data_IF_855832061875
#
_entry.id   IF_855832061875
#
_cell.length_a   1.000
_cell.length_b   1.000
_cell.length_c   1.000
_cell.angle_alpha   90.00
_cell.angle_beta   90.00
_cell.angle_gamma   90.00
#
_symmetry.space_group_name_H-M   'P 1'
#
loop_
_entity.id
_entity.type
_entity.pdbx_description
1 polymer ?
#
# COMPACT_ATOMS: atom_id res chain seq x y z
N UNK A 1 -38.05 -51.61 -21.45
CA UNK A 1 -38.28 -52.33 -22.54
C UNK A 1 -37.39 -52.48 -23.52
N UNK A 2 -36.57 -53.63 -24.08
CA UNK A 2 -35.75 -53.71 -25.32
C UNK A 2 -34.67 -52.72 -25.25
N UNK A 3 -33.11 -53.19 -25.27
CA UNK A 3 -31.98 -53.62 -25.99
C UNK A 3 -32.76 -54.34 -26.85
N UNK A 4 -31.69 -53.82 -28.22
CA UNK A 4 -31.11 -54.86 -29.35
C UNK A 4 -29.60 -54.36 -29.20
N UNK A 5 -28.29 -54.85 -29.86
CA UNK A 5 -28.21 -56.24 -29.89
C UNK A 5 -26.67 -56.07 -30.69
N UNK A 6 -26.15 -57.30 -29.58
CA UNK A 6 -24.59 -57.18 -30.07
C UNK A 6 -24.17 -57.97 -31.31
N UNK A 7 -23.12 -58.28 -31.82
CA UNK A 7 -22.64 -58.94 -31.98
C UNK A 7 -20.88 -58.27 -32.90
N UNK A 8 -20.02 -58.93 -32.29
CA UNK A 8 -18.11 -59.02 -33.07
C UNK A 8 -17.92 -58.78 -34.64
N UNK A 9 -17.04 -58.06 -34.99
CA UNK A 9 -16.26 -58.77 -36.19
C UNK A 9 -14.99 -58.22 -35.86
N UNK A 10 -13.66 -58.67 -35.83
CA UNK A 10 -12.35 -58.69 -36.26
C UNK A 10 -11.74 -57.89 -37.70
N UNK A 11 -10.88 -57.33 -38.02
CA UNK A 11 -10.08 -56.79 -39.31
C UNK A 11 -9.11 -56.17 -39.03
N UNK A 12 -7.93 -56.44 -38.76
CA UNK A 12 -6.90 -55.96 -39.27
C UNK A 12 -6.57 -55.89 -40.38
N UNK A 13 -6.14 -54.36 -40.66
CA UNK A 13 -5.74 -54.07 -41.86
C UNK A 13 -4.21 -52.94 -41.29
N UNK A 14 -3.22 -53.87 -41.29
CA UNK A 14 -2.29 -52.74 -41.51
C UNK A 14 -2.08 -52.04 -42.95
N UNK A 15 -2.03 -50.95 -43.19
CA UNK A 15 -1.83 -49.40 -44.36
C UNK A 15 -1.08 -48.54 -43.40
N UNK A 16 0.33 -48.79 -43.50
CA UNK A 16 1.66 -48.15 -43.31
C UNK A 16 1.48 -47.32 -44.72
N UNK A 17 1.02 -45.72 -44.59
CA UNK A 17 1.45 -44.60 -44.80
C UNK A 17 2.55 -43.84 -44.58
N UNK A 18 3.98 -43.53 -44.52
CA UNK A 18 5.04 -42.72 -43.95
C UNK A 18 4.34 -41.38 -45.09
N UNK A 19 4.13 -40.30 -44.70
CA UNK A 19 4.18 -39.32 -44.72
C UNK A 19 5.03 -38.40 -44.07
N UNK A 20 5.77 -38.04 -44.50
CA UNK A 20 7.04 -36.83 -43.96
C UNK A 20 6.88 -36.26 -44.35
N UNK A 21 6.04 -35.38 -43.00
CA UNK A 21 5.58 -34.27 -42.71
C UNK A 21 6.35 -33.63 -42.16
N UNK A 22 7.16 -32.55 -42.21
CA UNK A 22 7.88 -31.04 -40.94
C UNK A 22 6.90 -30.48 -40.28
N UNK A 23 6.00 -30.95 -39.49
CA UNK A 23 5.20 -30.28 -38.84
C UNK A 23 6.52 -29.81 -37.87
N UNK A 24 7.02 -28.10 -38.02
CA UNK A 24 7.36 -27.63 -37.31
C UNK A 24 6.96 -27.38 -35.76
N UNK A 25 7.70 -27.86 -34.79
CA UNK A 25 7.38 -27.55 -33.50
C UNK A 25 6.85 -26.08 -33.10
N UNK A 26 6.08 -25.63 -33.31
CA UNK A 26 5.27 -24.63 -32.88
C UNK A 26 5.23 -24.93 -31.23
N UNK A 27 6.18 -25.36 -30.53
CA UNK A 27 6.25 -25.18 -29.01
C UNK A 27 5.03 -24.16 -28.87
N UNK A 28 4.19 -24.29 -28.24
CA UNK A 28 3.24 -23.22 -28.13
C UNK A 28 4.43 -22.23 -26.84
N UNK A 29 4.94 -21.08 -27.37
CA UNK A 29 5.45 -20.16 -26.30
C UNK A 29 5.08 -20.25 -25.47
N UNK A 30 5.68 -20.66 -23.98
CA UNK A 30 4.97 -20.60 -22.70
C UNK A 30 5.22 -19.30 -22.39
N UNK A 31 3.62 -18.70 -22.39
CA UNK A 31 3.26 -17.54 -22.26
C UNK A 31 3.93 -17.29 -20.54
N UNK A 32 4.99 -16.50 -20.46
CA UNK A 32 5.64 -16.62 -19.57
C UNK A 32 4.63 -16.05 -18.11
N UNK A 33 4.36 -17.28 -17.54
CA UNK A 33 3.85 -17.16 -16.06
C UNK A 33 4.04 -15.72 -15.69
N UNK A 34 3.20 -14.65 -15.50
CA UNK A 34 3.50 -13.75 -14.94
C UNK A 34 4.37 -13.58 -13.89
N UNK A 35 5.58 -13.22 -14.18
CA UNK A 35 6.79 -13.25 -13.01
C UNK A 35 6.21 -12.07 -11.98
N UNK A 36 5.31 -12.63 -10.74
CA UNK A 36 4.63 -11.97 -9.65
C UNK A 36 6.12 -10.59 -9.48
N UNK A 37 5.41 -8.97 -9.72
CA UNK A 37 6.71 -8.23 -9.09
C UNK A 37 6.78 -8.81 -7.72
N UNK A 38 8.31 -8.78 -7.72
CA UNK A 38 8.92 -8.49 -6.61
C UNK A 38 8.42 -8.35 -4.72
N UNK A 39 8.26 -8.78 -4.10
CA UNK A 39 7.65 -8.08 -2.50
C UNK A 39 8.19 -7.03 -2.37
N UNK A 40 7.53 -5.72 -2.22
CA UNK A 40 8.07 -4.84 -1.69
C UNK A 40 8.74 -4.19 -0.22
N UNK A 41 10.13 -3.47 0.14
CA UNK A 41 10.89 -3.64 1.11
C UNK A 41 8.94 -3.00 2.20
N UNK A 42 8.54 -3.62 3.32
CA UNK A 42 7.77 -2.73 4.25
C UNK A 42 8.27 -2.27 5.20
N UNK A 43 9.39 -2.37 5.76
CA UNK A 43 10.04 -1.87 7.01
C UNK A 43 11.27 -1.43 7.16
N UNK A 44 11.20 -0.31 5.83
CA UNK A 44 12.51 -0.01 4.86
C UNK A 44 13.27 1.31 6.02
N UNK A 45 14.26 1.35 6.92
CA UNK A 45 14.45 2.57 7.20
C UNK A 45 14.74 3.47 6.20
N UNK A 46 14.03 4.39 6.57
CA UNK A 46 14.76 5.87 6.11
C UNK A 46 16.31 6.46 6.04
N UNK A 47 16.99 6.95 5.45
CA UNK A 47 18.37 7.33 5.18
C UNK A 47 18.33 8.95 6.34
N UNK A 48 17.40 9.54 6.61
CA UNK A 48 17.41 11.05 6.69
C UNK A 48 16.18 11.11 7.36
N UNK A 49 15.75 12.47 8.18
CA UNK A 49 15.04 12.97 8.77
C UNK A 49 14.19 13.10 8.69
N UNK A 50 12.31 12.89 8.86
CA UNK A 50 11.42 13.10 8.30
C UNK A 50 10.44 13.49 9.22
N UNK A 51 9.50 14.31 8.86
CA UNK A 51 8.52 14.96 9.41
C UNK A 51 6.77 13.86 8.84
N UNK A 52 6.17 14.46 10.04
CA UNK A 52 4.74 14.35 9.42
C UNK A 52 3.79 14.70 10.88
N UNK A 53 2.85 14.66 10.25
CA UNK A 53 1.34 15.20 11.10
C UNK A 53 0.41 14.02 12.02
N UNK A 54 -0.30 14.35 12.81
CA UNK A 54 -0.31 13.10 12.96
C UNK A 54 -1.14 13.57 14.65
N UNK A 55 -1.88 12.23 14.93
CA UNK A 55 -2.26 12.31 16.43
C UNK A 55 -1.06 11.23 17.15
N UNK A 56 -0.67 11.88 18.45
CA UNK A 56 -0.25 10.68 19.44
C UNK A 56 -1.37 10.11 20.22
N UNK A 57 -1.40 9.14 20.20
CA UNK A 57 -2.01 8.67 21.56
C UNK A 57 -1.39 7.04 22.55
N UNK A 58 -1.73 7.15 23.33
CA UNK A 58 -1.20 6.04 24.31
C UNK A 58 -2.44 5.53 24.98
N UNK A 59 -2.59 4.27 25.76
CA UNK A 59 -3.23 3.91 26.32
C UNK A 59 -1.93 3.59 27.79
N UNK A 60 -2.97 3.49 28.59
CA UNK A 60 -2.07 3.59 30.27
C UNK A 60 -1.84 2.07 30.00
N UNK A 61 -0.43 2.18 30.05
CA UNK A 61 0.73 0.53 30.39
C UNK A 61 1.18 0.47 29.12
N UNK A 62 0.65 0.49 27.95
CA UNK A 62 0.97 0.42 26.36
C UNK A 62 2.27 1.96 25.74
N UNK A 63 2.98 0.79 24.70
CA UNK A 63 3.90 1.82 24.59
C UNK A 63 3.14 3.26 23.37
N UNK A 64 3.21 4.56 23.51
CA UNK A 64 2.68 5.78 22.64
C UNK A 64 2.81 5.12 21.35
N UNK A 65 1.98 5.27 20.16
CA UNK A 65 1.91 5.18 18.75
C UNK A 65 1.52 6.45 18.23
N UNK A 66 1.96 6.82 16.85
CA UNK A 66 1.68 7.83 15.97
C UNK A 66 0.80 7.57 14.97
N UNK A 67 -0.89 7.92 15.17
CA UNK A 67 -1.69 7.56 14.32
C UNK A 67 -1.42 8.45 13.19
N UNK A 68 -0.82 8.34 11.70
CA UNK A 68 -0.88 8.94 10.40
C UNK A 68 -2.29 8.54 9.51
N UNK A 69 -2.71 7.72 10.51
CA UNK A 69 -4.29 7.52 9.53
C UNK A 69 -5.60 8.03 10.17
N UNK A 70 -6.40 7.37 9.33
CA UNK A 70 -7.61 7.82 9.75
C UNK A 70 -8.32 7.72 11.56
N UNK A 71 -8.57 8.70 12.06
CA UNK A 71 -9.02 8.80 13.49
C UNK A 71 -10.64 8.65 13.91
N UNK A 72 -10.63 7.33 14.52
CA UNK A 72 -11.99 7.35 14.65
C UNK A 72 -12.41 8.43 15.94
N UNK A 73 -14.11 8.47 15.52
CA UNK A 73 -14.55 9.66 15.62
C UNK A 73 -15.51 9.58 17.32
N UNK A 74 -14.55 8.92 18.00
CA UNK A 74 -14.88 8.65 19.46
C UNK A 74 -14.38 9.90 20.98
N UNK A 75 -14.54 9.45 22.03
CA UNK A 75 -14.01 10.19 23.36
C UNK A 75 -13.59 8.84 24.27
N UNK A 76 -12.50 8.54 24.05
CA UNK A 76 -11.32 8.90 23.80
C UNK A 76 -11.33 8.65 22.32
N UNK A 77 -10.48 9.30 21.41
CA UNK A 77 -10.14 8.65 20.05
C UNK A 77 -9.56 7.31 19.98
N UNK A 78 -10.10 6.69 19.09
CA UNK A 78 -9.08 5.36 18.45
C UNK A 78 -8.60 5.75 17.02
N UNK A 79 -7.27 5.26 16.60
CA UNK A 79 -6.56 5.16 15.66
C UNK A 79 -5.12 3.57 15.76
N UNK A 80 -4.95 3.38 14.93
CA UNK A 80 -3.41 2.44 14.64
C UNK A 80 -2.47 3.39 14.33
N UNK A 81 -1.03 2.88 14.34
CA UNK A 81 -0.37 3.48 13.72
C UNK A 81 1.41 3.11 14.40
N UNK A 82 2.27 3.06 13.88
CA UNK A 82 3.96 3.07 14.61
C UNK A 82 3.96 3.49 15.93
N UNK A 83 4.79 2.74 16.46
CA UNK A 83 5.13 3.15 17.52
C UNK A 83 6.09 4.59 17.77
N UNK A 84 5.96 5.46 18.54
CA UNK A 84 6.55 6.72 18.71
C UNK A 84 7.17 6.35 19.82
N UNK A 85 8.93 6.52 19.91
CA UNK A 85 9.62 5.59 21.22
C UNK A 85 10.62 7.40 21.95
N UNK A 86 10.45 7.03 22.76
CA UNK A 86 11.42 8.93 23.90
C UNK A 86 9.64 9.57 23.31
N UNK A 87 8.35 9.10 23.56
CA UNK A 87 7.33 10.36 24.38
C UNK A 87 7.31 10.01 25.19
N UNK A 88 7.65 11.74 25.27
CA UNK A 88 7.30 12.07 26.87
C UNK A 88 6.10 13.18 27.06
N UNK A 89 4.83 12.85 27.99
CA UNK A 89 3.43 14.03 28.00
C UNK A 89 3.81 14.66 28.40
N UNK A 90 5.29 14.83 29.45
CA UNK A 90 5.16 16.16 30.38
C UNK A 90 5.74 17.17 29.59
N UNK A 91 6.87 17.05 28.53
CA UNK A 91 7.23 17.71 27.35
C UNK A 91 6.76 18.51 26.49
N UNK A 92 5.08 18.26 26.29
CA UNK A 92 4.26 18.72 25.43
C UNK A 92 3.04 19.44 25.87
N UNK A 93 2.11 19.98 25.34
CA UNK A 93 1.03 20.59 25.63
C UNK A 93 0.11 20.61 24.85
N UNK A 94 -1.39 20.72 25.08
CA UNK A 94 -2.58 20.32 23.66
C UNK A 94 -2.74 19.04 24.36
N UNK A 95 -2.88 18.64 25.55
CA UNK A 95 -2.44 16.88 25.69
C UNK A 95 -4.27 16.62 26.60
N UNK A 96 -5.07 16.18 25.81
CA UNK A 96 -6.21 14.86 26.58
C UNK A 96 -6.06 13.92 27.09
N UNK A 97 -6.77 13.41 28.68
CA UNK A 97 -6.83 12.10 28.55
C UNK A 97 -8.13 11.76 29.13
N UNK A 98 -8.61 10.44 28.79
CA UNK A 98 -9.95 9.94 29.22
C UNK A 98 -9.79 8.39 29.12
N UNK A 99 -10.48 7.77 29.92
CA UNK A 99 -10.93 6.40 30.14
C UNK A 99 -9.30 5.83 30.21
N UNK A 100 -8.30 6.14 31.00
CA UNK A 100 -6.73 5.42 30.80
C UNK A 100 -6.02 5.84 29.17
N UNK A 101 -6.53 6.61 28.49
CA UNK A 101 -6.12 6.72 27.08
C UNK A 101 -5.39 8.43 27.43
N UNK A 102 -4.36 8.57 26.83
CA UNK A 102 -3.87 9.85 26.39
C UNK A 102 -3.59 10.16 24.86
N UNK A 103 -3.55 11.47 25.06
CA UNK A 103 -3.58 11.87 23.28
C UNK A 103 -3.39 13.21 23.16
N UNK A 104 -2.66 13.80 21.97
CA UNK A 104 -2.81 15.54 21.36
C UNK A 104 -2.56 15.18 19.71
N UNK A 105 -2.66 15.99 19.20
CA UNK A 105 -2.16 16.23 17.79
C UNK A 105 -0.68 17.35 17.35
N UNK A 106 -0.21 16.41 16.98
CA UNK A 106 1.55 17.26 16.89
C UNK A 106 2.22 16.54 15.20
N UNK A 107 2.66 17.98 14.71
CA UNK A 107 3.75 17.98 14.02
C UNK A 107 5.14 17.49 14.81
N UNK A 108 5.90 16.10 14.07
CA UNK A 108 6.94 15.51 14.63
C UNK A 108 7.85 15.46 13.59
N UNK A 109 9.32 15.70 13.73
CA UNK A 109 10.12 15.47 12.84
C UNK A 109 11.27 14.60 14.12
N UNK A 110 11.54 13.83 12.85
CA UNK A 110 12.68 12.86 13.71
C UNK A 110 13.33 11.42 12.65
N UNK A 111 13.61 10.23 13.24
CA UNK A 111 14.09 9.02 12.23
C UNK A 111 13.37 7.90 12.30
N UNK A 112 13.34 7.29 11.04
CA UNK A 112 12.16 6.57 10.79
C UNK A 112 13.16 4.96 10.87
N UNK A 113 13.06 3.87 11.34
CA UNK A 113 13.93 2.70 11.60
C UNK A 113 13.24 1.41 10.38
N UNK A 114 11.85 1.76 9.99
CA UNK A 114 10.98 0.52 9.56
C UNK A 114 9.84 0.22 10.53
N UNK A 115 10.25 0.14 11.46
CA UNK A 115 8.98 -0.02 12.40
C UNK A 115 8.50 1.28 13.57
N UNK A 116 9.69 2.28 13.96
CA UNK A 116 9.35 2.93 14.94
C UNK A 116 9.73 4.59 14.79
N UNK A 117 9.19 5.20 15.20
CA UNK A 117 9.41 6.57 15.14
C UNK A 117 10.29 7.34 15.97
N UNK A 118 11.29 7.85 16.17
CA UNK A 118 12.05 8.80 17.08
C UNK A 118 11.96 9.71 16.71
N UNK A 119 11.20 10.86 17.70
CA UNK A 119 11.41 12.44 17.78
C UNK A 119 12.73 12.93 18.22
N UNK A 120 13.62 13.56 17.18
CA UNK A 120 14.67 14.22 17.14
C UNK A 120 14.68 15.78 17.75
N UNK A 121 13.66 16.09 17.25
CA UNK A 121 13.05 17.78 17.64
C UNK A 121 11.61 17.90 18.57
N UNK A 122 11.90 19.22 19.54
CA UNK A 122 10.22 18.95 19.86
C UNK A 122 9.11 19.26 19.41
N UNK A 123 8.34 18.18 19.41
CA UNK A 123 6.97 18.32 18.73
C UNK A 123 6.20 20.11 18.68
N UNK A 124 5.86 20.23 17.80
CA UNK A 124 4.89 21.69 17.58
C UNK A 124 3.10 20.86 17.87
N UNK A 125 2.89 21.74 18.47
CA UNK A 125 1.50 21.53 18.38
C UNK A 125 0.63 21.56 17.03
N UNK A 126 -0.21 21.04 16.49
CA UNK A 126 -0.57 21.07 15.13
C UNK A 126 -1.27 22.40 14.95
N UNK A 127 -2.35 23.08 15.66
CA UNK A 127 -2.82 24.27 16.30
C UNK A 127 -2.09 25.30 15.90
N UNK A 128 -0.36 25.03 16.26
CA UNK A 128 0.18 26.41 15.86
C UNK A 128 1.17 25.77 14.58
N UNK A 129 1.33 24.58 14.09
CA UNK A 129 1.92 24.53 12.87
C UNK A 129 1.59 24.55 11.89
N UNK A 130 2.33 25.59 10.67
CA UNK A 130 1.98 26.22 9.50
C UNK A 130 2.71 25.71 8.51
N UNK A 131 2.54 24.27 7.98
CA UNK A 131 3.36 24.03 7.30
C UNK A 131 3.41 24.59 5.84
N UNK A 132 4.34 24.46 4.86
CA UNK A 132 4.11 25.01 3.66
C UNK A 132 3.57 24.19 2.58
N UNK A 133 2.45 24.31 1.79
CA UNK A 133 2.12 23.38 1.13
C UNK A 133 2.45 23.17 -0.10
N UNK A 134 2.73 21.93 0.05
CA UNK A 134 3.43 21.07 -1.43
C UNK A 134 2.38 21.03 -2.36
N UNK A 135 2.21 21.19 -3.63
CA UNK A 135 1.38 20.57 -4.70
C UNK A 135 1.72 19.66 -5.40
N UNK A 136 0.84 18.51 -4.85
CA UNK A 136 0.97 17.03 -5.59
C UNK A 136 0.76 17.26 -7.40
N UNK A 137 1.98 17.58 -7.94
CA UNK A 137 1.55 17.08 -9.63
C UNK A 137 0.20 16.36 -9.86
N UNK A 138 0.38 15.33 -9.43
CA UNK A 138 -0.93 14.23 -9.87
C UNK A 138 -1.73 14.50 -9.48
N UNK A 139 -1.91 15.95 -8.64
CA UNK A 139 -3.53 16.08 -8.12
C UNK A 139 -3.68 17.19 -9.21
N UNK A 140 -2.59 17.62 -10.09
CA UNK A 140 -3.11 18.85 -11.21
C UNK A 140 -4.05 18.66 -12.42
N UNK A 141 -5.08 19.05 -12.73
CA UNK A 141 -6.02 18.37 -13.75
C UNK A 141 -5.24 18.26 -14.91
N UNK A 142 -4.11 19.02 -15.51
CA UNK A 142 -2.90 18.93 -16.39
C UNK A 142 -2.41 17.32 -16.94
N UNK A 143 -2.01 17.33 -15.71
CA UNK A 143 -1.69 15.74 -14.95
C UNK A 143 -2.26 14.76 -14.97
N UNK A 144 -3.46 14.61 -15.00
CA UNK A 144 -4.32 13.97 -15.06
C UNK A 144 -4.25 12.09 -15.84
N UNK A 145 -4.10 11.27 -15.09
CA UNK A 145 -4.42 9.78 -15.63
C UNK A 145 -4.92 9.18 -16.29
N UNK A 146 -4.36 7.83 -17.22
CA UNK A 146 -5.62 7.26 -18.30
C UNK A 146 -6.68 6.54 -17.34
N UNK A 147 -6.57 6.35 -16.61
CA UNK A 147 -6.98 5.34 -15.88
C UNK A 147 -8.67 5.42 -15.64
N UNK A 148 -9.51 4.73 -15.60
CA UNK A 148 -11.06 4.96 -15.65
C UNK A 148 -11.61 5.26 -14.32
N UNK A 149 -12.76 5.31 -13.60
CA UNK A 149 -12.57 5.76 -12.24
C UNK A 149 -13.24 3.69 -12.01
N UNK A 150 -14.24 3.17 -12.91
CA UNK A 150 -14.33 1.92 -12.64
C UNK A 150 -12.63 1.31 -12.58
N UNK A 151 -12.18 1.16 -13.31
CA UNK A 151 -10.88 0.94 -13.46
C UNK A 151 -10.16 0.57 -11.69
N UNK A 152 -10.20 1.88 -11.70
CA UNK A 152 -9.65 2.50 -9.91
C UNK A 152 -10.22 2.42 -9.00
N UNK A 153 -11.51 1.62 -9.26
CA UNK A 153 -12.65 1.35 -7.98
C UNK A 153 -12.00 -0.46 -7.90
N UNK A 154 -11.85 -0.96 -9.24
CA UNK A 154 -11.49 -2.34 -8.89
C UNK A 154 -9.71 -2.55 -8.42
N UNK A 155 -9.18 -1.72 -9.11
CA UNK A 155 -7.74 -1.54 -8.35
C UNK A 155 -7.95 -1.53 -7.09
N UNK A 156 -8.70 -0.59 -6.72
CA UNK A 156 -8.65 -0.29 -4.91
C UNK A 156 -8.91 -1.75 -3.96
N UNK A 157 -9.97 -2.06 -4.92
CA UNK A 157 -10.72 -3.38 -4.24
C UNK A 157 -9.60 -4.29 -3.72
N UNK A 158 -8.97 -4.54 -4.85
CA UNK A 158 -7.60 -5.99 -5.15
C UNK A 158 -6.65 -4.76 -3.85
N UNK A 159 -6.19 -4.12 -4.06
CA UNK A 159 -5.03 -3.53 -3.03
C UNK A 159 -5.37 -3.31 -1.77
N UNK A 160 -6.55 -3.17 -1.43
CA UNK A 160 -7.27 -3.86 -0.28
C UNK A 160 -7.40 -4.67 0.69
N UNK A 161 -6.94 -5.92 -0.07
CA UNK A 161 -6.85 -7.36 -0.23
C UNK A 161 -5.12 -7.45 -0.33
N UNK A 162 -4.14 -6.64 -0.71
CA UNK A 162 -3.30 -7.27 -1.20
C UNK A 162 -1.95 -7.43 -0.09
N UNK A 163 -1.16 -8.77 0.01
CA UNK A 163 -0.86 -8.95 1.68
C UNK A 163 0.64 -8.21 2.00
N UNK A 164 0.78 -7.47 0.77
CA UNK A 164 2.35 -6.65 0.63
C UNK A 164 1.92 -5.03 1.18
N UNK A 165 1.09 -4.82 1.01
CA UNK A 165 0.81 -3.25 0.84
C UNK A 165 -0.15 -2.55 1.89
N UNK A 166 -0.01 -1.80 3.24
CA UNK A 166 -0.65 -1.73 4.34
C UNK A 166 -1.09 -0.24 4.24
N UNK A 167 -2.38 0.06 3.11
CA UNK A 167 -2.62 1.31 3.27
C UNK A 167 -3.00 2.04 4.24
N UNK A 168 -2.65 2.76 4.34
CA UNK A 168 -3.86 4.29 5.76
C UNK A 168 -4.44 4.57 5.13
N UNK A 169 -4.71 5.03 3.92
CA UNK A 169 -5.60 5.32 3.40
C UNK A 169 -5.69 4.94 1.84
N UNK A 170 -6.84 5.12 1.12
CA UNK A 170 -6.70 5.37 -0.61
C UNK A 170 -7.84 5.91 -1.27
N UNK A 171 -8.03 6.44 -2.23
CA UNK A 171 -8.64 7.18 -2.95
C UNK A 171 -8.56 7.53 -4.13
N UNK A 172 -10.04 6.89 -5.29
CA UNK A 172 -9.97 7.39 -6.79
C UNK A 172 -9.76 9.20 -6.86
N UNK A 173 -8.83 9.40 -8.06
CA UNK A 173 -8.57 11.17 -7.95
C UNK A 173 -7.64 11.56 -8.97
N UNK A 174 -8.36 12.38 -10.27
CA UNK A 174 -6.94 12.70 -11.08
C UNK A 174 -6.76 11.79 -12.15
N UNK A 175 -7.81 10.77 -12.03
CA UNK A 175 -7.20 9.58 -12.96
C UNK A 175 -6.00 8.81 -12.43
N UNK A 176 -5.60 8.75 -11.09
CA UNK A 176 -5.09 7.57 -10.39
C UNK A 176 -5.67 7.00 -9.15
N UNK A 177 -5.28 5.57 -9.03
CA UNK A 177 -5.45 5.18 -7.16
C UNK A 177 -4.47 6.06 -6.74
N UNK A 178 -4.74 7.28 -5.79
CA UNK A 178 -3.90 7.50 -4.37
C UNK A 178 -3.98 7.01 -3.46
N UNK A 179 -2.67 6.18 -2.85
CA UNK A 179 -2.51 5.41 -1.02
C UNK A 179 -1.74 6.11 -0.83
N UNK A 180 -2.09 6.63 0.48
CA UNK A 180 -1.03 6.76 1.78
C UNK A 180 -0.52 5.47 2.37
N UNK A 181 0.86 5.45 2.48
CA UNK A 181 1.72 4.71 3.53
C UNK A 181 2.57 5.18 4.60
N UNK A 182 2.55 4.61 5.58
CA UNK A 182 3.53 5.43 6.43
C UNK A 182 4.61 6.18 5.88
N UNK A 183 5.65 5.05 5.13
CA UNK A 183 6.63 5.29 4.62
C UNK A 183 7.10 4.43 3.19
N UNK A 184 7.20 4.79 2.24
CA UNK A 184 7.70 4.19 1.03
C UNK A 184 9.49 4.64 0.28
N UNK A 185 10.37 3.55 0.79
CA UNK A 185 11.42 4.29 -0.33
C UNK A 185 11.59 4.19 -1.89
N UNK A 186 10.57 3.90 -2.20
CA UNK A 186 9.46 3.77 -3.64
C UNK A 186 9.49 2.16 -4.10
N UNK A 187 10.15 1.41 -3.20
CA UNK A 187 9.93 -0.75 -3.38
C UNK A 187 8.59 -0.51 -3.49
N UNK A 188 7.26 -0.32 -2.46
CA UNK A 188 6.20 -0.55 -2.74
C UNK A 188 5.12 0.59 -4.18
N UNK A 189 5.66 1.96 -4.44
CA UNK A 189 5.71 2.58 -5.87
C UNK A 189 6.11 1.39 -7.01
N UNK A 190 7.60 0.84 -7.10
CA UNK A 190 7.46 0.11 -7.60
C UNK A 190 6.69 -1.12 -8.07
N UNK A 191 6.57 -2.19 -6.81
CA UNK A 191 5.46 -3.19 -6.75
C UNK A 191 4.24 -2.97 -7.61
N UNK A 192 3.60 -1.63 -6.95
CA UNK A 192 2.27 -1.54 -7.27
C UNK A 192 2.42 -0.65 -8.97
N UNK A 193 3.18 -0.54 -9.62
CA UNK A 193 3.50 -0.09 -10.86
C UNK A 193 3.03 -1.58 -11.57
N UNK A 194 4.40 -2.39 -11.13
CA UNK A 194 4.58 -3.75 -11.90
C UNK A 194 2.98 -4.57 -11.83
N UNK A 195 2.30 -4.57 -10.45
CA UNK A 195 0.98 -5.28 -10.73
C UNK A 195 -0.16 -4.63 -10.89
N UNK A 196 -0.42 -3.62 -10.94
CA UNK A 196 -1.91 -2.68 -11.19
C UNK A 196 -1.67 -2.29 -12.82
N UNK A 197 -0.19 -1.76 -13.28
CA UNK A 197 0.30 -0.95 -14.57
C UNK A 197 0.91 0.08 -13.58
N UNK A 198 1.75 1.06 -14.66
CA UNK A 198 2.57 1.86 -14.30
C UNK A 198 1.70 2.99 -14.21
N UNK A 199 1.88 4.20 -13.38
CA UNK A 199 1.09 5.21 -13.03
C UNK A 199 -0.35 5.05 -13.10
N UNK A 200 -0.58 3.97 -12.54
CA UNK A 200 -2.18 3.95 -11.92
C UNK A 200 -2.40 4.52 -10.39
N UNK A 201 -1.40 3.70 -9.83
CA UNK A 201 -1.47 3.96 -8.44
C UNK A 201 -0.17 5.10 -7.95
N UNK A 202 -0.90 5.97 -7.39
CA UNK A 202 0.36 6.86 -6.61
C UNK A 202 0.59 6.49 -5.32
N UNK A 203 1.77 6.17 -5.42
CA UNK A 203 1.73 6.32 -3.64
C UNK A 203 2.35 7.77 -2.82
N UNK A 204 1.92 7.71 -1.39
CA UNK A 204 2.64 9.00 -0.64
C UNK A 204 2.48 8.43 0.52
N UNK A 205 4.21 8.46 1.14
CA UNK A 205 4.25 8.58 2.78
C UNK A 205 3.85 9.70 3.50
N UNK A 206 3.30 9.08 4.41
CA UNK A 206 2.77 9.86 5.40
C UNK A 206 4.00 11.05 6.52
N UNK A 207 5.16 9.76 6.43
CA UNK A 207 6.00 10.22 6.64
C UNK A 207 6.74 10.73 5.71
N UNK A 208 7.22 12.26 5.33
CA UNK A 208 8.13 13.01 4.22
C UNK A 208 9.34 13.37 4.96
N UNK A 209 10.35 13.80 3.77
CA UNK A 209 11.49 13.65 3.96
C UNK A 209 11.44 15.41 4.67
N UNK A 210 12.31 15.96 5.40
CA UNK A 210 12.48 17.05 5.67
C UNK A 210 13.27 18.26 4.44
N UNK A 211 14.11 17.70 3.85
CA UNK A 211 14.92 18.72 2.68
C UNK A 211 14.33 17.83 1.00
N UNK A 212 12.42 17.83 1.03
CA UNK A 212 12.28 17.80 0.23
C UNK A 212 11.09 18.60 -0.80
#
# INVERSE_FOLDING_TARGET
>A
MRHPWSVLALGAVVLTLAVSGCAGSTEPASVGSGGGAEPPTTDAAAPGELRAQGTVLQVDGEPAMLCLGPIMESYPPQCDGPEITEWDWSSVEGVESASGVTWGSYAVQGTWDGTAFTPTQPPIMLALYDPIREVDPATQPENKGDASEEELLEVQERLGNDEFVEPLTSWPENGYLFVSVVYDDGSIQRYVDATYGADVVQVRSALRDVEG
#
